data_IF_988286047498
#
_entry.id   IF_988286047498
#
_cell.length_a   1.000
_cell.length_b   1.000
_cell.length_c   1.000
_cell.angle_alpha   90.00
_cell.angle_beta   90.00
_cell.angle_gamma   90.00
#
_symmetry.space_group_name_H-M   'P 1'
#
loop_
_entity.id
_entity.type
_entity.pdbx_description
1 polymer ?
#
# COMPACT_ATOMS: atom_id res chain seq x y z
N UNK A 1 -24.31 13.18 0.29
CA UNK A 1 -23.31 13.11 -0.08
C UNK A 1 -22.31 11.63 0.66
N UNK A 2 -21.51 11.31 -0.30
CA UNK A 2 -21.03 9.72 -0.41
C UNK A 2 -19.49 9.79 0.20
N UNK A 3 -19.01 10.80 0.48
CA UNK A 3 -17.86 10.71 1.09
C UNK A 3 -16.75 11.78 0.19
N UNK A 4 -15.59 11.84 0.53
CA UNK A 4 -14.41 12.32 0.45
C UNK A 4 -13.10 11.55 -0.15
N UNK A 5 -12.85 11.98 -1.56
CA UNK A 5 -11.59 11.20 -2.09
C UNK A 5 -10.21 11.92 -1.50
N UNK A 6 -10.42 13.03 -0.68
CA UNK A 6 -9.39 13.37 -0.21
C UNK A 6 -9.31 12.67 1.34
N UNK A 7 -7.91 12.13 1.64
CA UNK A 7 -7.96 11.43 3.24
C UNK A 7 -8.19 12.81 4.03
N UNK A 8 -9.69 13.23 5.00
CA UNK A 8 -9.54 13.56 5.78
C UNK A 8 -8.47 14.07 7.02
N UNK A 9 -8.04 13.04 7.54
CA UNK A 9 -6.95 12.04 8.85
C UNK A 9 -5.79 11.42 7.65
N UNK A 10 -4.67 12.36 8.51
CA UNK A 10 -3.22 11.91 7.45
C UNK A 10 -2.74 11.88 9.32
N UNK A 11 -1.90 10.88 9.73
CA UNK A 11 -0.96 10.96 10.56
C UNK A 11 0.50 10.05 10.62
N UNK A 12 1.69 10.40 10.96
CA UNK A 12 3.08 9.52 10.83
C UNK A 12 3.81 9.60 11.86
N UNK A 13 4.34 8.53 12.32
CA UNK A 13 5.00 8.21 13.34
C UNK A 13 6.38 8.16 12.82
N UNK A 14 7.36 8.41 13.30
CA UNK A 14 9.05 8.06 13.19
C UNK A 14 9.48 7.61 14.52
N UNK A 15 10.08 6.56 14.73
CA UNK A 15 10.97 6.17 15.78
C UNK A 15 12.16 5.89 15.29
N UNK A 16 13.17 6.63 16.36
CA UNK A 16 14.83 5.73 15.90
C UNK A 16 15.32 5.49 17.27
N UNK A 17 15.90 4.28 17.30
CA UNK A 17 16.29 3.51 18.45
C UNK A 17 17.97 3.59 18.06
N UNK A 18 18.78 4.11 19.36
CA UNK A 18 20.00 3.57 19.33
C UNK A 18 20.48 2.77 20.31
N UNK A 19 20.96 1.55 19.95
CA UNK A 19 20.85 0.48 20.70
C UNK A 19 22.73 0.99 20.60
N UNK A 20 23.26 -0.01 22.41
CA UNK A 20 24.69 -0.17 22.16
C UNK A 20 25.47 1.28 21.55
N UNK A 21 25.14 2.16 21.34
CA UNK A 21 25.94 3.26 20.37
C UNK A 21 26.83 2.98 19.07
N UNK A 22 26.40 1.96 18.77
CA UNK A 22 26.96 1.57 17.56
C UNK A 22 25.67 1.37 16.59
N UNK A 23 24.65 0.75 16.84
CA UNK A 23 23.59 0.29 16.11
C UNK A 23 22.25 1.53 16.16
N UNK A 24 22.13 1.84 15.13
CA UNK A 24 20.88 2.57 14.65
C UNK A 24 19.65 1.74 14.39
N UNK A 25 18.14 1.84 14.38
CA UNK A 25 17.13 1.48 13.70
C UNK A 25 16.15 2.33 13.94
N UNK A 26 15.68 2.67 12.70
CA UNK A 26 14.63 3.10 12.60
C UNK A 26 13.36 2.89 11.65
N UNK A 27 12.47 3.55 11.94
CA UNK A 27 11.42 2.61 11.95
C UNK A 27 10.25 4.01 11.19
N UNK A 28 9.51 3.95 10.34
CA UNK A 28 8.33 4.91 10.07
C UNK A 28 7.10 4.62 9.79
N UNK A 29 6.13 4.80 10.20
CA UNK A 29 4.37 4.13 9.49
C UNK A 29 3.50 5.58 9.73
N UNK A 30 2.89 5.50 8.85
CA UNK A 30 1.92 6.35 8.25
C UNK A 30 0.44 5.86 7.89
N UNK A 31 -0.42 6.99 7.75
CA UNK A 31 -1.58 6.52 7.35
C UNK A 31 -2.43 7.73 6.93
N UNK A 32 -3.58 7.24 6.13
CA UNK A 32 -4.46 7.89 5.21
C UNK A 32 -5.55 7.47 5.71
N UNK A 33 -6.61 8.42 6.34
CA UNK A 33 -8.03 7.95 6.99
C UNK A 33 -9.39 8.58 6.13
N UNK A 34 -10.38 8.12 6.19
CA UNK A 34 -11.53 8.14 5.96
C UNK A 34 -11.83 8.68 4.72
N UNK A 35 -11.00 8.60 3.55
CA UNK A 35 -11.31 8.59 1.90
C UNK A 35 -11.42 7.80 1.70
N UNK A 36 -12.33 7.90 0.00
CA UNK A 36 -13.02 6.94 -0.56
C UNK A 36 -12.48 6.85 -2.21
N UNK A 37 -12.26 5.62 -2.72
CA UNK A 37 -11.71 5.85 -4.01
C UNK A 37 -13.35 4.74 -4.59
N UNK A 38 -13.32 4.91 -6.14
CA UNK A 38 -14.09 4.01 -7.04
C UNK A 38 -13.33 3.11 -6.95
N UNK A 39 -13.13 1.95 -7.00
CA UNK A 39 -12.45 1.00 -7.75
C UNK A 39 -12.80 0.50 -9.49
N UNK A 40 -12.00 0.73 -10.39
CA UNK A 40 -12.02 0.75 -11.81
C UNK A 40 -11.91 -0.97 -11.77
N UNK A 41 -11.66 -1.75 -11.47
CA UNK A 41 -10.95 -2.98 -11.55
C UNK A 41 -12.51 -4.21 -11.54
N UNK A 42 -13.58 -3.54 -10.70
CA UNK A 42 -14.83 -4.08 -11.08
C UNK A 42 -15.60 -3.32 -12.45
N UNK A 43 -15.35 -2.64 -12.67
CA UNK A 43 -15.65 -1.93 -13.76
C UNK A 43 -15.21 -2.53 -15.68
N UNK A 44 -13.92 -3.19 -15.30
CA UNK A 44 -13.71 -3.55 -16.68
C UNK A 44 -14.63 -4.98 -17.64
N UNK A 45 -15.80 -4.61 -17.24
CA UNK A 45 -17.02 -5.30 -17.64
C UNK A 45 -17.81 -4.32 -18.26
N UNK A 46 -17.80 -2.66 -18.22
CA UNK A 46 -18.53 -1.77 -18.38
C UNK A 46 -18.24 -1.04 -19.81
N UNK A 47 -17.35 -1.09 -20.19
CA UNK A 47 -16.98 -0.45 -21.14
C UNK A 47 -17.40 -0.76 -22.85
N UNK A 48 -17.55 -2.24 -22.28
CA UNK A 48 -18.10 -2.96 -23.63
C UNK A 48 -19.77 -3.44 -23.67
N UNK A 49 -20.44 -2.76 -23.07
CA UNK A 49 -21.90 -2.96 -22.94
C UNK A 49 -22.34 -4.12 -21.84
N UNK A 50 -21.55 -4.24 -20.74
CA UNK A 50 -21.90 -5.14 -19.75
C UNK A 50 -21.13 -7.12 -20.16
N UNK A 51 -20.93 -7.00 -21.27
CA UNK A 51 -20.15 -8.35 -21.64
C UNK A 51 -18.56 -8.41 -20.61
N UNK A 52 -18.88 -9.68 -20.76
CA UNK A 52 -17.66 -10.83 -19.83
C UNK A 52 -16.47 -10.22 -20.95
N UNK A 53 -15.57 -9.59 -21.28
CA UNK A 53 -14.54 -9.48 -21.91
C UNK A 53 -13.69 -10.68 -21.22
N UNK A 54 -13.11 -11.29 -22.38
CA UNK A 54 -11.92 -12.66 -21.58
C UNK A 54 -10.91 -12.31 -20.83
N UNK A 55 -10.60 -10.96 -20.56
CA UNK A 55 -9.56 -10.74 -19.62
C UNK A 55 -10.44 -10.78 -18.49
N UNK A 56 -12.06 -10.39 -18.13
CA UNK A 56 -12.39 -10.91 -17.44
C UNK A 56 -12.78 -12.33 -16.71
N UNK A 57 -13.28 -13.09 -17.79
CA UNK A 57 -12.93 -14.57 -16.85
C UNK A 57 -11.41 -15.12 -16.36
N UNK A 58 -10.90 -14.04 -16.13
CA UNK A 58 -9.34 -14.26 -14.88
C UNK A 58 -9.62 -13.54 -14.07
N UNK A 59 -10.31 -12.76 -13.86
CA UNK A 59 -10.75 -12.12 -12.45
C UNK A 59 -11.67 -13.21 -11.15
N UNK A 60 -11.36 -13.02 -10.14
CA UNK A 60 -11.48 -13.43 -8.88
C UNK A 60 -13.18 -13.79 -8.72
N UNK A 61 -13.74 -14.77 -8.75
CA UNK A 61 -15.01 -15.25 -8.31
C UNK A 61 -15.65 -14.42 -7.21
N UNK A 62 -16.81 -13.15 -7.83
CA UNK A 62 -17.21 -12.37 -6.86
C UNK A 62 -18.77 -13.05 -6.14
N UNK A 63 -19.02 -12.19 -5.58
CA UNK A 63 -20.38 -12.75 -4.74
C UNK A 63 -21.58 -11.36 -5.06
N UNK A 64 -21.86 -12.14 -6.67
CA UNK A 64 -23.27 -11.18 -7.11
C UNK A 64 -24.13 -11.30 -6.30
N UNK A 65 -25.12 -10.02 -6.76
CA UNK A 65 -26.40 -10.42 -6.56
C UNK A 65 -27.46 -11.16 -7.05
N UNK A 66 -27.77 -11.86 -6.45
CA UNK A 66 -28.55 -12.90 -7.13
C UNK A 66 -29.87 -12.95 -6.38
N UNK A 67 -30.85 -13.60 -6.27
CA UNK A 67 -32.34 -13.62 -5.77
C UNK A 67 -31.49 -14.61 -4.62
N UNK A 68 -31.17 -15.59 -5.15
CA UNK A 68 -30.68 -16.52 -3.83
C UNK A 68 -29.54 -16.36 -3.08
N UNK A 69 -28.95 -15.31 -3.18
CA UNK A 69 -27.34 -13.98 -2.81
C UNK A 69 -27.86 -12.94 -2.90
N UNK A 70 -29.09 -12.40 -2.11
CA UNK A 70 -28.99 -11.14 -1.91
C UNK A 70 -28.02 -10.50 -1.13
N UNK A 71 -26.98 -9.52 -1.74
CA UNK A 71 -25.81 -8.85 -1.03
C UNK A 71 -25.90 -7.08 -1.60
N UNK A 72 -25.37 -6.09 -1.04
CA UNK A 72 -25.09 -5.19 -1.64
C UNK A 72 -23.82 -4.56 -1.67
N UNK A 73 -23.10 -5.83 -1.47
CA UNK A 73 -21.58 -5.53 -1.82
C UNK A 73 -21.33 -5.51 -3.55
N UNK A 74 -21.97 -6.26 -4.28
CA UNK A 74 -21.57 -6.18 -5.32
C UNK A 74 -23.37 -6.33 -6.18
N UNK A 75 -22.90 -5.55 -6.98
CA UNK A 75 -24.56 -5.36 -7.97
C UNK A 75 -24.68 -6.83 -9.07
N UNK A 76 -25.70 -6.70 -9.37
CA UNK A 76 -26.04 -8.06 -10.34
C UNK A 76 -24.87 -7.91 -11.66
N UNK A 77 -24.55 -9.14 -12.49
CA UNK A 77 -23.75 -8.68 -13.23
C UNK A 77 -24.43 -8.51 -14.97
N UNK A 78 -25.65 -8.83 -14.46
CA UNK A 78 -26.36 -8.05 -15.67
C UNK A 78 -27.16 -7.09 -15.92
N UNK A 79 -26.65 -6.05 -14.97
CA UNK A 79 -27.13 -5.19 -14.64
C UNK A 79 -26.87 -4.16 -15.34
N UNK A 80 -27.92 -3.90 -16.68
CA UNK A 80 -27.12 -2.31 -17.49
C UNK A 80 -27.32 -1.19 -16.39
N UNK A 81 -26.49 -0.56 -15.51
CA UNK A 81 -27.31 0.58 -14.98
C UNK A 81 -27.61 1.58 -16.45
N UNK A 82 -28.30 2.91 -16.30
CA UNK A 82 -28.75 3.66 -17.18
C UNK A 82 -27.17 4.39 -17.39
N UNK A 83 -26.61 4.67 -18.84
CA UNK A 83 -25.92 5.62 -19.26
C UNK A 83 -24.64 6.18 -18.23
N UNK A 84 -24.05 5.08 -17.94
CA UNK A 84 -22.75 5.58 -17.25
C UNK A 84 -22.84 6.12 -15.77
N UNK A 85 -24.11 5.78 -15.21
CA UNK A 85 -24.37 5.91 -13.75
C UNK A 85 -23.42 5.03 -12.83
N UNK A 86 -22.46 5.70 -12.16
CA UNK A 86 -21.39 5.44 -11.22
C UNK A 86 -22.56 4.63 -10.28
N UNK A 87 -22.31 3.07 -10.35
CA UNK A 87 -23.10 2.21 -8.65
C UNK A 87 -22.37 2.57 -7.76
N UNK A 88 -23.54 2.96 -6.43
CA UNK A 88 -22.96 3.50 -5.24
C UNK A 88 -22.08 2.39 -4.31
N UNK A 89 -22.54 1.07 -5.24
CA UNK A 89 -21.36 0.03 -4.38
C UNK A 89 -19.98 -0.21 -4.93
N UNK A 90 -19.71 0.76 -6.12
CA UNK A 90 -18.53 1.27 -6.67
C UNK A 90 -17.42 1.71 -5.47
N UNK A 91 -17.93 2.43 -4.64
CA UNK A 91 -17.03 3.49 -3.85
C UNK A 91 -16.50 2.66 -2.80
N UNK A 92 -15.03 2.32 -2.49
CA UNK A 92 -14.55 1.65 -1.31
C UNK A 92 -13.82 2.36 -0.52
N UNK A 93 -13.75 2.05 0.80
CA UNK A 93 -12.85 2.78 1.68
C UNK A 93 -11.89 2.43 1.41
N UNK A 94 -10.95 3.73 1.67
CA UNK A 94 -9.48 3.50 0.94
C UNK A 94 -8.42 4.03 1.87
N UNK A 95 -8.96 3.55 3.34
CA UNK A 95 -8.40 3.84 4.17
C UNK A 95 -7.20 2.92 4.66
N UNK A 96 -5.96 3.56 4.85
CA UNK A 96 -4.86 2.22 5.45
C UNK A 96 -4.01 3.38 6.26
N UNK A 97 -2.97 1.55 6.54
CA UNK A 97 -1.81 2.25 7.75
C UNK A 97 -0.57 1.41 6.98
N UNK A 98 0.40 1.99 6.70
CA UNK A 98 1.76 1.78 5.90
C UNK A 98 2.59 1.96 7.04
N UNK A 99 3.98 0.58 7.09
CA UNK A 99 4.89 0.61 7.38
C UNK A 99 6.08 1.11 6.72
N UNK A 100 5.95 2.15 6.18
CA UNK A 100 6.92 2.91 5.16
C UNK A 100 8.26 2.46 5.25
N UNK A 101 9.07 2.27 6.18
CA UNK A 101 10.07 2.12 6.08
C UNK A 101 10.77 1.38 7.21
N UNK A 102 11.86 -0.08 7.14
CA UNK A 102 12.63 0.31 8.54
C UNK A 102 14.41 0.26 7.68
N UNK A 103 15.31 1.21 8.63
CA UNK A 103 16.40 0.94 8.21
C UNK A 103 16.96 0.43 9.31
N UNK A 104 18.13 0.21 9.08
CA UNK A 104 19.53 -0.68 9.99
C UNK A 104 20.48 -0.11 9.89
N UNK A 105 21.35 0.82 10.38
CA UNK A 105 22.13 1.02 10.51
C UNK A 105 23.57 0.63 11.48
N UNK A 106 24.58 -0.03 11.50
CA UNK A 106 25.47 -0.17 12.44
C UNK A 106 26.73 0.33 12.06
N UNK A 107 27.61 0.95 12.91
CA UNK A 107 29.05 1.76 12.98
C UNK A 107 29.81 0.37 13.31
N UNK A 108 31.20 0.51 12.60
CA UNK A 108 31.65 -0.90 13.25
C UNK A 108 32.57 0.21 14.16
N UNK A 109 33.22 -0.47 15.48
CA UNK A 109 34.03 0.03 16.41
C UNK A 109 35.19 0.16 16.37
N UNK A 110 35.80 1.76 16.49
CA UNK A 110 36.89 1.89 15.94
C UNK A 110 37.98 1.28 16.10
N UNK A 111 37.86 0.51 16.96
CA UNK A 111 39.70 -0.56 17.28
C UNK A 111 39.84 -1.54 16.09
N UNK A 112 38.46 -1.97 15.25
CA UNK A 112 38.27 -2.43 13.96
C UNK A 112 38.88 -2.06 12.71
N UNK A 113 38.22 -0.80 12.47
CA UNK A 113 38.62 0.39 11.67
C UNK A 113 40.24 0.84 11.33
N UNK A 114 40.18 1.07 12.51
CA UNK A 114 41.82 1.78 12.78
C UNK A 114 43.16 0.88 12.02
N UNK A 115 42.80 -0.31 12.05
CA UNK A 115 44.21 -1.19 11.50
C UNK A 115 43.92 -0.89 10.23
N UNK A 116 42.92 -0.58 9.62
CA UNK A 116 42.56 -0.49 8.20
C UNK A 116 43.11 1.11 7.53
N UNK A 117 43.60 1.86 8.32
CA UNK A 117 43.43 3.09 7.83
C UNK A 117 42.43 4.06 8.02
N UNK A 118 41.36 3.67 8.29
CA UNK A 118 40.07 4.32 8.50
C UNK A 118 39.19 4.49 9.32
N UNK A 119 38.92 5.95 9.17
CA UNK A 119 38.74 6.52 10.83
C UNK A 119 36.58 5.84 11.19
N UNK A 120 36.31 5.92 9.97
CA UNK A 120 34.82 5.18 10.50
C UNK A 120 34.11 4.16 9.24
N UNK A 121 33.50 3.29 9.80
CA UNK A 121 33.02 2.60 8.85
C UNK A 121 31.25 2.67 9.63
N UNK A 122 30.69 2.86 8.72
CA UNK A 122 28.92 2.75 8.60
C UNK A 122 28.19 1.78 7.69
N UNK A 123 27.37 0.70 8.05
CA UNK A 123 26.85 -0.32 7.36
C UNK A 123 25.25 0.12 6.80
N UNK A 124 24.77 0.51 6.49
CA UNK A 124 23.19 0.59 6.95
C UNK A 124 22.24 -0.20 5.63
N UNK A 125 21.21 -0.70 6.26
CA UNK A 125 20.35 -1.67 5.17
C UNK A 125 19.08 -0.84 5.22
N UNK A 126 18.46 -1.02 4.41
CA UNK A 126 16.78 -0.57 4.32
C UNK A 126 15.91 -0.95 3.68
N UNK A 127 14.66 -1.31 3.83
CA UNK A 127 13.77 -1.82 3.36
C UNK A 127 12.32 -0.63 3.02
N UNK A 128 12.24 -0.17 2.22
CA UNK A 128 10.85 0.66 2.12
C UNK A 128 9.51 -0.23 1.55
N UNK A 129 8.45 0.14 1.85
CA UNK A 129 7.27 -0.04 1.79
C UNK A 129 6.90 -2.02 2.07
N UNK A 130 7.18 -1.53 3.26
CA UNK A 130 7.68 -3.04 4.02
C UNK A 130 6.27 -3.65 3.80
N UNK A 131 5.25 -3.37 4.43
CA UNK A 131 3.50 -3.58 4.86
C UNK A 131 2.86 -2.40 4.68
N UNK A 132 1.18 -2.55 3.66
CA UNK A 132 0.55 -2.08 3.83
C UNK A 132 -0.71 -2.95 4.39
N UNK A 133 -2.02 -1.97 5.41
CA UNK A 133 -2.52 -2.97 5.78
C UNK A 133 -4.22 -2.01 5.58
N UNK A 134 -4.75 -2.44 4.53
CA UNK A 134 -6.08 -1.66 3.87
C UNK A 134 -7.17 -2.66 3.84
N UNK A 135 -8.09 -2.17 4.69
CA UNK A 135 -8.93 -3.59 5.67
C UNK A 135 -10.09 -3.48 4.33
N UNK A 136 -10.44 -2.95 3.42
CA UNK A 136 -11.70 -2.20 2.76
C UNK A 136 -11.19 -2.22 1.09
N UNK A 137 -9.65 -2.25 0.68
CA UNK A 137 -8.96 -1.84 -0.42
C UNK A 137 -8.16 -3.06 -0.52
N UNK A 138 -9.29 -4.06 -1.74
CA UNK A 138 -8.57 -5.37 -2.65
C UNK A 138 -8.17 -5.47 -3.65
N UNK A 139 -7.75 -4.25 -3.94
CA UNK A 139 -7.36 -3.93 -5.65
C UNK A 139 -5.82 -3.35 -5.60
N UNK A 140 -4.88 -4.06 -5.47
CA UNK A 140 -3.26 -3.38 -5.76
C UNK A 140 -3.15 -2.56 -4.19
N UNK A 141 -2.10 -1.09 -4.84
CA UNK A 141 -1.90 -0.16 -3.49
C UNK A 141 -2.66 0.68 -3.51
N UNK A 142 -3.51 0.74 -1.58
CA UNK A 142 -4.44 2.29 -2.08
C UNK A 142 -3.74 3.44 -2.00
N UNK A 143 -2.71 3.71 -1.84
CA UNK A 143 -2.01 5.29 -2.49
C UNK A 143 -2.01 5.00 -3.99
N UNK A 144 -1.46 4.23 -4.40
CA UNK A 144 -1.39 4.30 -6.04
C UNK A 144 -1.75 3.82 -6.92
N UNK A 145 -3.08 2.65 -6.62
CA UNK A 145 -4.36 2.43 -7.08
C UNK A 145 -3.22 0.63 -8.08
N UNK A 146 -1.74 0.99 -8.16
CA UNK A 146 -0.44 -0.03 -8.78
C UNK A 146 -0.20 -1.18 -7.81
N UNK A 147 0.40 -2.32 -8.36
CA UNK A 147 1.40 -3.29 -7.81
C UNK A 147 2.31 -2.07 -6.79
N UNK A 148 1.94 -2.52 -5.29
CA UNK A 148 2.69 -2.18 -4.13
C UNK A 148 4.70 -2.81 -4.61
N UNK A 149 5.44 -1.97 -5.03
CA UNK A 149 6.82 -2.58 -4.93
C UNK A 149 7.86 -2.50 -3.94
N UNK A 150 8.19 -3.24 -3.33
CA UNK A 150 8.90 -3.45 -2.08
C UNK A 150 10.59 -2.98 -2.70
N UNK A 151 11.16 -1.75 -1.84
CA UNK A 151 12.80 -1.75 -1.95
C UNK A 151 13.28 -1.81 -1.23
N UNK A 152 14.93 -3.07 -1.30
CA UNK A 152 15.75 -3.02 -0.43
C UNK A 152 16.86 -1.78 -1.01
N UNK A 153 17.71 -1.41 -0.20
CA UNK A 153 18.90 -0.62 -0.34
C UNK A 153 20.10 -1.00 0.70
N UNK A 154 20.97 -1.69 0.55
CA UNK A 154 22.43 -1.52 0.95
C UNK A 154 23.53 -0.16 0.71
N UNK A 155 23.74 0.47 2.31
CA UNK A 155 24.95 1.16 1.83
C UNK A 155 25.46 0.87 2.57
N UNK A 156 26.88 1.82 2.49
CA UNK A 156 28.35 1.65 2.76
C UNK A 156 28.63 3.31 2.71
N UNK A 157 29.41 3.36 4.04
CA UNK A 157 29.70 4.69 4.34
C UNK A 157 30.95 4.76 5.04
N UNK A 158 32.00 5.04 4.57
CA UNK A 158 33.88 5.34 4.67
C UNK A 158 34.06 6.61 5.18
N UNK A 159 34.99 6.90 5.95
CA UNK A 159 35.18 8.56 6.50
C UNK A 159 36.85 8.09 6.78
N UNK A 160 37.12 8.57 6.19
CA UNK A 160 39.63 8.64 6.39
C UNK A 160 39.90 9.65 6.92
#
# INVERSE_FOLDING_TARGET
>A
FLGTTTPPINWSLRNEFVLWKDLTVSINIYSRMGHKALSTNYLNNDDDGGRMSYAAACLQAKEYWTIDNPTNKYGRIDANGPDGAKKPGMLYNRSFIRLENIAVGYTLPRKLTQKWGIERVKISGTVRNVATWAKDWEYGDPETGGLGTRLYSLGLNLSF
#
